data_IF_554612576840
#
_entry.id   IF_554612576840
#
_cell.length_a   1.000
_cell.length_b   1.000
_cell.length_c   1.000
_cell.angle_alpha   90.00
_cell.angle_beta   90.00
_cell.angle_gamma   90.00
#
_symmetry.space_group_name_H-M   'P 1'
#
loop_
_entity.id
_entity.type
_entity.pdbx_description
1 polymer ?
#
# COMPACT_ATOMS: atom_id res chain seq x y z
N UNK A 1 -10.22 15.99 -33.60
CA UNK A 1 -8.98 16.02 -33.63
C UNK A 1 -8.39 15.03 -33.71
N UNK A 2 -8.32 13.76 -34.38
CA UNK A 2 -7.30 12.77 -34.61
C UNK A 2 -5.91 13.42 -34.22
N UNK A 3 -5.12 12.64 -33.32
CA UNK A 3 -3.61 12.86 -32.72
C UNK A 3 -3.07 12.53 -33.98
N UNK A 4 -2.14 12.78 -34.26
CA UNK A 4 -1.12 13.03 -34.81
C UNK A 4 -0.24 11.96 -34.28
N UNK A 5 0.46 11.16 -35.19
CA UNK A 5 1.54 10.07 -35.09
C UNK A 5 2.88 10.90 -34.32
N UNK A 6 3.16 11.96 -35.10
CA UNK A 6 4.51 12.13 -34.01
C UNK A 6 4.44 13.03 -32.90
N UNK A 7 3.18 13.22 -32.85
CA UNK A 7 2.38 14.02 -31.16
C UNK A 7 2.19 13.06 -30.26
N UNK A 8 2.05 11.70 -30.80
CA UNK A 8 0.96 10.46 -29.90
C UNK A 8 2.53 9.98 -29.20
N UNK A 9 3.63 9.71 -29.83
CA UNK A 9 5.22 9.41 -30.36
C UNK A 9 5.81 9.76 -29.02
N UNK A 10 6.15 11.55 -28.86
CA UNK A 10 6.28 12.28 -28.24
C UNK A 10 5.37 12.30 -26.85
N UNK A 11 4.62 11.93 -26.92
CA UNK A 11 3.35 11.99 -25.41
C UNK A 11 4.00 10.63 -25.09
N UNK A 12 3.55 9.58 -25.30
CA UNK A 12 4.06 8.50 -24.86
C UNK A 12 5.66 7.56 -24.68
N UNK A 13 6.29 8.93 -25.14
CA UNK A 13 8.10 8.94 -24.60
C UNK A 13 8.34 9.39 -23.03
N UNK A 14 7.12 10.91 -23.44
CA UNK A 14 7.10 11.28 -21.91
C UNK A 14 6.23 10.65 -20.68
N UNK A 15 5.62 9.76 -20.79
CA UNK A 15 4.82 9.19 -19.98
C UNK A 15 5.91 8.18 -19.60
N UNK A 16 6.40 7.38 -20.51
CA UNK A 16 7.35 6.01 -20.53
C UNK A 16 8.20 6.29 -19.23
N UNK A 17 9.21 7.42 -19.93
CA UNK A 17 10.26 7.91 -19.45
C UNK A 17 9.52 8.59 -17.14
N UNK A 18 8.29 9.14 -17.35
CA UNK A 18 7.86 9.44 -15.80
C UNK A 18 7.63 7.61 -15.43
N UNK A 19 6.90 6.91 -16.03
CA UNK A 19 7.03 5.62 -15.50
C UNK A 19 7.79 4.54 -14.97
N UNK A 20 9.19 5.05 -15.85
CA UNK A 20 10.08 4.25 -15.66
C UNK A 20 10.98 4.77 -14.43
N UNK A 21 11.12 6.15 -14.04
CA UNK A 21 11.24 6.43 -13.00
C UNK A 21 10.70 6.09 -11.42
N UNK A 22 9.35 6.11 -11.88
CA UNK A 22 8.64 5.86 -10.55
C UNK A 22 8.98 4.34 -10.28
N UNK A 23 9.20 3.72 -11.35
CA UNK A 23 9.72 2.13 -11.14
C UNK A 23 11.12 2.23 -10.61
N UNK A 24 11.81 2.71 -10.74
CA UNK A 24 13.54 2.55 -10.15
C UNK A 24 13.45 3.21 -8.89
N UNK A 25 12.03 3.98 -8.94
CA UNK A 25 12.20 4.39 -7.23
C UNK A 25 11.55 2.99 -6.57
N UNK A 26 10.64 2.28 -7.28
CA UNK A 26 10.00 1.15 -6.56
C UNK A 26 11.20 -0.19 -6.74
N UNK A 27 11.79 -0.56 -7.04
CA UNK A 27 12.90 -1.07 -7.74
C UNK A 27 14.09 -1.04 -6.09
N UNK A 28 14.63 0.52 -6.22
CA UNK A 28 15.34 0.85 -4.93
C UNK A 28 15.31 0.15 -3.85
N UNK A 29 13.53 0.44 -3.29
CA UNK A 29 12.91 0.03 -2.40
C UNK A 29 12.79 -1.09 -1.99
N UNK A 30 12.41 -1.89 -3.06
CA UNK A 30 12.35 -3.64 -3.26
C UNK A 30 13.74 -3.92 -3.00
N UNK A 31 14.27 -3.39 -3.10
CA UNK A 31 15.88 -4.49 -3.17
C UNK A 31 16.60 -3.72 -1.60
N UNK A 32 16.03 -2.70 -1.53
CA UNK A 32 16.68 -2.27 0.04
C UNK A 32 16.15 -3.38 1.25
N UNK A 33 14.50 -3.43 0.88
CA UNK A 33 13.80 -4.64 1.64
C UNK A 33 14.25 -6.26 1.63
N UNK A 34 14.75 -6.41 0.62
CA UNK A 34 15.18 -7.84 0.11
C UNK A 34 16.89 -8.10 0.58
N UNK A 35 17.51 -6.93 0.74
CA UNK A 35 18.77 -6.81 1.34
C UNK A 35 18.81 -7.14 2.75
N UNK A 36 17.67 -6.45 3.77
CA UNK A 36 18.01 -6.33 4.75
C UNK A 36 17.38 -7.63 5.25
N UNK A 37 16.70 -8.60 4.89
CA UNK A 37 16.21 -9.87 5.47
C UNK A 37 17.47 -11.40 4.78
N UNK A 38 17.23 -12.31 5.56
CA UNK A 38 18.15 -13.60 5.74
C UNK A 38 17.88 -14.04 4.17
N UNK A 39 19.29 -14.52 3.64
CA UNK A 39 19.27 -14.70 2.05
C UNK A 39 18.82 -16.59 2.36
N UNK A 40 17.49 -16.30 2.56
CA UNK A 40 17.11 -17.69 1.57
C UNK A 40 17.01 -17.85 0.02
N UNK A 41 16.84 -19.28 -0.27
CA UNK A 41 16.67 -19.56 -1.83
C UNK A 41 15.45 -18.71 -2.45
N UNK A 42 14.05 -18.64 -2.11
CA UNK A 42 13.14 -17.47 -2.54
C UNK A 42 13.46 -16.66 -2.47
N UNK A 43 14.23 -15.47 -1.38
CA UNK A 43 14.37 -14.62 -1.71
C UNK A 43 15.37 -13.74 -2.22
N UNK A 44 16.72 -14.60 -2.42
CA UNK A 44 17.66 -14.45 -3.57
C UNK A 44 17.25 -14.94 -5.13
N UNK A 45 16.16 -15.40 -5.13
CA UNK A 45 15.21 -15.44 -6.34
C UNK A 45 14.49 -14.27 -6.86
N UNK A 46 14.02 -13.82 -5.68
CA UNK A 46 13.27 -12.77 -6.29
C UNK A 46 13.74 -11.73 -6.55
N UNK A 47 15.41 -11.92 -5.58
CA UNK A 47 16.10 -10.69 -6.26
C UNK A 47 16.90 -10.46 -7.18
N UNK A 48 17.03 -11.33 -8.05
CA UNK A 48 17.36 -12.05 -9.19
C UNK A 48 16.78 -11.45 -10.25
N UNK A 49 15.11 -12.26 -10.39
CA UNK A 49 14.41 -11.26 -10.79
C UNK A 49 13.95 -10.17 -10.86
N UNK A 50 13.90 -9.52 -9.62
CA UNK A 50 13.59 -8.26 -9.54
C UNK A 50 14.47 -7.35 -10.58
N UNK A 51 16.11 -7.88 -10.24
CA UNK A 51 16.99 -6.42 -11.08
C UNK A 51 16.77 -7.17 -12.63
N UNK A 52 16.62 -8.57 -12.80
CA UNK A 52 16.06 -8.48 -14.22
C UNK A 52 15.17 -8.05 -15.26
N UNK A 53 14.23 -7.90 -14.17
CA UNK A 53 13.11 -7.04 -14.63
C UNK A 53 13.03 -5.96 -14.27
N UNK A 54 13.96 -5.41 -14.09
CA UNK A 54 14.34 -3.84 -13.93
C UNK A 54 15.50 -3.47 -15.29
N UNK A 55 16.20 -4.74 -15.47
CA UNK A 55 17.11 -4.28 -16.69
C UNK A 55 16.38 -4.35 -17.70
N UNK A 56 15.35 -5.11 -17.96
CA UNK A 56 14.94 -5.35 -19.24
C UNK A 56 14.17 -4.28 -19.23
N UNK A 57 13.26 -3.55 -18.11
CA UNK A 57 12.12 -2.37 -18.94
C UNK A 57 13.05 -1.29 -18.92
N UNK A 58 14.32 -0.92 -18.19
CA UNK A 58 15.10 0.21 -18.68
C UNK A 58 15.70 0.17 -19.65
N UNK A 59 16.11 -0.75 -20.45
CA UNK A 59 16.46 -1.44 -22.00
C UNK A 59 15.33 -0.98 -22.51
N UNK A 60 14.00 -1.52 -22.06
CA UNK A 60 12.92 -1.29 -22.98
C UNK A 60 12.78 0.30 -23.44
N UNK A 61 12.58 1.15 -21.95
CA UNK A 61 12.73 2.19 -22.60
C UNK A 61 14.12 3.25 -23.10
N UNK A 62 15.10 2.63 -23.24
CA UNK A 62 16.17 2.74 -23.57
C UNK A 62 16.14 3.23 -25.56
N UNK A 63 15.95 1.44 -25.86
CA UNK A 63 15.51 1.55 -27.01
C UNK A 63 14.64 2.32 -27.83
N UNK A 64 12.75 2.48 -26.70
CA UNK A 64 12.26 3.54 -27.11
C UNK A 64 13.05 5.15 -27.54
N UNK A 65 13.73 5.57 -26.90
CA UNK A 65 14.18 6.97 -26.54
C UNK A 65 15.27 7.20 -27.89
N UNK A 66 15.87 5.89 -28.09
CA UNK A 66 16.77 5.69 -29.54
C UNK A 66 15.95 5.95 -30.08
N UNK A 67 14.59 5.17 -30.67
CA UNK A 67 14.15 5.17 -32.04
C UNK A 67 13.19 7.06 -32.06
N UNK A 68 12.75 7.07 -31.28
CA UNK A 68 12.21 8.60 -31.31
C UNK A 68 13.27 9.56 -31.73
N UNK A 69 14.88 9.50 -30.67
CA UNK A 69 15.92 10.28 -31.33
C UNK A 69 16.51 10.28 -32.48
N UNK A 70 16.39 9.10 -33.21
CA UNK A 70 16.85 9.05 -35.04
C UNK A 70 15.62 9.81 -35.46
N UNK A 71 14.27 9.64 -35.25
CA UNK A 71 12.77 9.71 -36.13
C UNK A 71 12.83 11.12 -35.87
N UNK A 72 12.85 12.18 -35.01
CA UNK A 72 12.64 13.53 -34.89
C UNK A 72 14.18 13.84 -35.12
N UNK A 73 15.06 14.06 -34.94
CA UNK A 73 16.28 14.79 -35.13
C UNK A 73 16.76 14.58 -36.68
N UNK A 74 17.17 12.82 -36.62
CA UNK A 74 17.44 12.27 -38.16
C UNK A 74 16.98 12.59 -39.28
N UNK A 75 15.56 11.84 -38.88
CA UNK A 75 14.54 11.98 -40.34
C UNK A 75 13.61 13.24 -40.86
N UNK A 76 13.52 14.04 -39.55
CA UNK A 76 12.79 15.27 -39.33
C UNK A 76 10.91 14.44 -39.37
N UNK A 77 11.03 13.34 -38.99
CA UNK A 77 9.83 12.79 -38.51
C UNK A 77 8.25 14.01 -37.95
N UNK A 78 9.04 15.30 -37.76
CA UNK A 78 7.91 16.69 -37.48
C UNK A 78 7.18 16.64 -38.82
N UNK A 79 7.92 16.83 -40.16
CA UNK A 79 7.37 17.02 -41.19
C UNK A 79 6.95 15.65 -42.39
N UNK A 80 6.95 14.36 -41.74
CA UNK A 80 6.73 13.55 -42.38
C UNK A 80 6.29 12.09 -41.66
N UNK A 81 5.41 11.54 -42.07
CA UNK A 81 5.05 10.10 -40.88
C UNK A 81 5.49 8.92 -41.20
N UNK A 82 6.50 8.55 -43.19
CA UNK A 82 6.44 7.59 -43.04
C UNK A 82 8.10 6.82 -41.77
N UNK A 83 8.38 7.44 -41.34
CA UNK A 83 9.29 6.90 -40.48
C UNK A 83 8.84 5.76 -39.18
N UNK A 84 7.70 6.35 -39.10
CA UNK A 84 6.70 5.85 -37.72
C UNK A 84 5.93 4.82 -38.72
N UNK A 85 5.65 4.79 -39.76
CA UNK A 85 4.59 3.87 -40.64
C UNK A 85 5.93 2.66 -40.72
N UNK A 86 7.08 2.39 -40.90
CA UNK A 86 8.07 1.17 -41.16
C UNK A 86 8.30 0.50 -39.33
N UNK A 87 6.92 -0.35 -39.55
CA UNK A 87 6.42 -1.25 -38.41
C UNK A 87 7.39 -2.86 -38.56
N UNK A 88 8.42 -2.78 -39.72
CA UNK A 88 9.54 -3.66 -39.93
C UNK A 88 10.85 -3.49 -39.19
N UNK A 89 11.01 -2.04 -38.30
CA UNK A 89 12.60 -1.75 -38.20
C UNK A 89 12.35 -2.83 -37.13
N UNK A 90 13.92 -3.01 -37.00
CA UNK A 90 14.60 -4.06 -36.31
C UNK A 90 14.10 -3.51 -34.03
N UNK A 91 14.20 -2.18 -34.05
CA UNK A 91 14.00 -1.78 -33.20
C UNK A 91 12.58 -1.90 -32.23
N UNK A 92 11.52 -2.30 -33.59
CA UNK A 92 10.19 -2.69 -32.64
C UNK A 92 10.08 -4.11 -32.11
N UNK A 93 10.71 -4.96 -32.96
CA UNK A 93 10.53 -6.68 -32.41
C UNK A 93 11.66 -6.14 -31.40
N UNK A 94 12.39 -5.69 -30.96
CA UNK A 94 12.98 -5.53 -30.01
C UNK A 94 12.60 -5.13 -28.29
N UNK A 95 12.17 -4.63 -28.95
CA UNK A 95 11.12 -4.06 -27.71
C UNK A 95 10.05 -4.64 -27.30
N UNK A 96 9.60 -5.06 -28.35
CA UNK A 96 7.77 -6.67 -28.10
C UNK A 96 8.79 -7.61 -27.57
N UNK A 97 9.90 -8.03 -27.70
CA UNK A 97 10.40 -9.21 -26.76
C UNK A 97 10.81 -8.84 -25.97
N UNK A 98 11.21 -7.39 -25.62
CA UNK A 98 11.53 -7.28 -24.18
C UNK A 98 10.63 -7.23 -23.24
N UNK A 99 9.68 -6.70 -23.93
CA UNK A 99 8.03 -6.13 -23.28
C UNK A 99 7.94 -8.26 -22.77
N UNK A 100 7.75 -8.64 -23.75
CA UNK A 100 7.59 -10.26 -23.99
C UNK A 100 7.84 -10.94 -22.62
N UNK A 101 9.34 -10.96 -22.48
CA UNK A 101 10.21 -11.54 -21.26
C UNK A 101 9.32 -10.81 -20.08
N UNK A 102 9.07 -9.21 -20.00
CA UNK A 102 8.89 -8.63 -18.76
C UNK A 102 7.52 -9.04 -18.51
N UNK A 103 6.49 -9.24 -19.13
CA UNK A 103 5.18 -9.94 -19.10
C UNK A 103 4.91 -11.56 -18.76
N UNK A 104 6.23 -12.50 -18.83
CA UNK A 104 6.20 -13.61 -18.87
C UNK A 104 6.58 -13.90 -17.19
N UNK A 105 7.79 -13.42 -17.50
CA UNK A 105 8.01 -13.33 -15.67
C UNK A 105 7.28 -12.68 -14.72
N UNK A 106 6.92 -11.50 -14.93
CA UNK A 106 5.45 -10.86 -14.37
C UNK A 106 4.23 -11.67 -13.99
N UNK A 107 3.90 -12.34 -14.74
CA UNK A 107 2.47 -13.10 -14.52
C UNK A 107 3.17 -14.55 -13.82
N UNK A 108 4.33 -14.58 -14.14
CA UNK A 108 4.94 -15.87 -13.13
C UNK A 108 4.62 -15.97 -11.65
N UNK A 109 5.73 -14.67 -11.32
CA UNK A 109 5.32 -14.11 -10.19
C UNK A 109 4.01 -13.99 -9.37
N UNK A 110 3.06 -13.35 -9.81
CA UNK A 110 1.95 -13.49 -9.65
C UNK A 110 1.20 -15.22 -9.34
N UNK A 111 1.00 -15.72 -10.36
CA UNK A 111 1.29 -17.08 -10.14
C UNK A 111 1.47 -18.25 -9.07
N UNK A 112 2.69 -17.24 -9.12
CA UNK A 112 3.94 -18.23 -7.74
C UNK A 112 2.96 -17.83 -6.40
N UNK A 113 2.80 -16.76 -6.18
CA UNK A 113 1.95 -16.36 -5.18
C UNK A 113 0.77 -16.60 -5.02
N UNK A 114 -0.43 -16.72 -5.90
CA UNK A 114 -1.18 -17.44 -6.18
C UNK A 114 -1.24 -19.02 -5.41
N UNK A 115 -0.15 -20.08 -6.28
CA UNK A 115 0.46 -21.43 -5.48
C UNK A 115 0.74 -21.29 -4.74
N UNK A 116 1.40 -20.64 -3.62
CA UNK A 116 1.86 -20.43 -2.31
C UNK A 116 0.86 -20.01 -1.35
N UNK A 117 0.07 -19.29 -1.65
CA UNK A 117 -1.22 -19.25 -0.83
C UNK A 117 -2.32 -20.58 -0.92
N UNK A 118 -1.96 -20.75 -1.90
CA UNK A 118 -3.14 -22.21 -1.78
C UNK A 118 -2.19 -23.46 -1.16
N UNK A 119 -1.64 -23.02 -0.44
CA UNK A 119 -0.57 -24.51 0.54
C UNK A 119 -0.13 -25.46 -0.72
N UNK A 120 0.09 -24.77 -1.66
CA UNK A 120 1.29 -25.68 -3.23
C UNK A 120 0.12 -26.52 -3.88
N UNK A 121 -1.12 -26.51 -4.01
CA UNK A 121 -1.90 -27.32 -4.64
C UNK A 121 -1.76 -27.51 -5.91
N UNK A 122 -1.75 -28.69 -6.83
CA UNK A 122 -0.56 -28.92 -8.27
C UNK A 122 -1.85 -28.50 -8.58
N UNK A 123 -3.33 -28.27 -8.71
CA UNK A 123 -3.82 -27.85 -9.36
C UNK A 123 -4.14 -26.19 -10.22
N UNK A 124 -3.45 -25.23 -9.04
CA UNK A 124 -3.47 -24.37 -9.37
C UNK A 124 -2.26 -23.78 -10.19
N UNK A 125 -1.00 -24.60 -10.13
CA UNK A 125 0.12 -24.50 -11.06
C UNK A 125 -0.38 -25.05 -12.67
N UNK A 126 -0.88 -26.31 -12.73
CA UNK A 126 -1.43 -26.54 -13.64
C UNK A 126 -2.66 -25.91 -14.48
N UNK A 127 -3.41 -25.39 -14.31
CA UNK A 127 -4.16 -24.41 -14.52
C UNK A 127 -3.59 -23.04 -15.41
N UNK A 128 -2.97 -22.43 -14.25
CA UNK A 128 -1.98 -20.98 -14.38
C UNK A 128 -0.68 -21.42 -15.59
N UNK A 129 -0.28 -22.37 -15.57
CA UNK A 129 0.58 -22.94 -16.67
C UNK A 129 0.43 -22.97 -17.89
N UNK A 130 -0.78 -23.43 -17.90
CA UNK A 130 -1.81 -23.76 -19.42
C UNK A 130 -1.98 -22.36 -19.96
N UNK A 131 -2.54 -21.27 -18.91
CA UNK A 131 -2.83 -19.94 -19.38
C UNK A 131 -1.67 -19.22 -19.62
N UNK A 132 -0.66 -19.41 -18.87
CA UNK A 132 0.76 -18.69 -19.21
C UNK A 132 1.21 -19.27 -20.62
N UNK A 133 1.20 -20.89 -21.07
CA UNK A 133 1.65 -20.95 -22.49
C UNK A 133 0.98 -20.44 -22.90
N UNK A 134 -0.04 -19.86 -23.16
CA UNK A 134 -1.33 -19.60 -24.18
C UNK A 134 -0.57 -18.06 -23.97
N UNK A 135 -0.76 -17.36 -23.55
CA UNK A 135 -0.20 -15.69 -23.23
C UNK A 135 1.89 -16.03 -24.10
N UNK A 136 2.37 -16.88 -23.77
CA UNK A 136 3.68 -17.26 -24.17
C UNK A 136 3.61 -17.57 -25.85
N UNK A 137 2.58 -18.11 -26.09
CA UNK A 137 2.42 -18.53 -27.35
C UNK A 137 1.99 -17.39 -28.33
N UNK A 138 0.91 -16.77 -27.86
CA UNK A 138 0.68 -15.56 -28.23
C UNK A 138 1.40 -14.40 -28.27
N UNK A 139 2.66 -14.20 -27.35
CA UNK A 139 3.65 -13.39 -27.38
C UNK A 139 4.69 -13.36 -28.46
N UNK A 140 4.85 -14.93 -28.88
CA UNK A 140 5.83 -15.29 -30.00
C UNK A 140 4.69 -15.27 -31.32
N UNK A 141 3.60 -15.37 -31.22
CA UNK A 141 2.65 -15.30 -32.42
C UNK A 141 3.27 -13.92 -33.17
N UNK A 142 3.10 -12.84 -31.61
CA UNK A 142 2.80 -11.16 -32.31
C UNK A 142 4.17 -11.00 -32.74
N UNK A 143 4.95 -11.44 -31.87
CA UNK A 143 7.00 -10.80 -32.58
C UNK A 143 6.79 -11.28 -33.70
N UNK A 144 6.40 -13.01 -34.30
CA UNK A 144 6.64 -13.23 -35.70
C UNK A 144 5.75 -12.59 -36.21
N UNK A 145 4.52 -11.92 -36.59
CA UNK A 145 3.70 -11.44 -37.65
C UNK A 145 4.36 -10.25 -37.64
N UNK A 146 5.14 -8.97 -36.82
CA UNK A 146 5.93 -8.06 -36.63
C UNK A 146 6.98 -8.48 -37.54
N UNK A 147 7.73 -9.48 -37.30
CA UNK A 147 9.16 -9.66 -38.01
C UNK A 147 8.85 -10.14 -39.71
N UNK A 148 7.37 -10.51 -40.19
CA UNK A 148 6.96 -10.66 -41.54
C UNK A 148 6.25 -9.71 -41.64
N UNK A 149 5.52 -8.85 -41.39
CA UNK A 149 4.98 -8.13 -41.85
C UNK A 149 5.74 -7.05 -42.82
N UNK A 150 5.03 -6.39 -44.25
CA UNK A 150 5.63 -5.95 -45.27
C UNK A 150 5.58 -4.44 -44.40
N UNK A 151 7.35 -3.62 -44.63
CA UNK A 151 6.92 -1.77 -44.20
C UNK A 151 5.94 -1.47 -44.87
N UNK A 152 5.67 -0.07 -43.80
CA UNK A 152 4.30 1.29 -43.99
C UNK A 152 2.92 0.15 -43.69
N UNK A 153 2.85 -1.29 -43.24
CA UNK A 153 1.55 -1.39 -42.82
C UNK A 153 1.27 -1.08 -41.47
N UNK A 154 0.31 -0.28 -41.14
CA UNK A 154 -0.01 -0.23 -39.74
C UNK A 154 -0.79 -1.53 -38.94
N UNK A 155 -0.43 -1.29 -37.91
CA UNK A 155 -1.18 -2.91 -37.18
C UNK A 155 -2.81 -2.67 -37.20
N UNK A 156 -3.33 -1.96 -37.84
CA UNK A 156 -4.55 -1.73 -37.70
C UNK A 156 -5.13 -2.18 -39.08
N UNK A 157 -4.57 -2.49 -40.09
CA UNK A 157 -4.27 -2.47 -41.69
C UNK A 157 -4.25 -3.96 -42.30
N UNK A 158 -3.30 -4.23 -41.09
CA UNK A 158 -3.11 -6.37 -41.01
C UNK A 158 -3.88 -6.88 -40.44
N UNK A 159 -4.95 -8.04 -40.59
CA UNK A 159 -5.88 -8.84 -40.04
C UNK A 159 -5.16 -9.80 -38.91
N UNK A 160 -3.87 -10.20 -39.64
CA UNK A 160 -3.02 -11.26 -38.96
C UNK A 160 -2.18 -10.74 -37.81
N UNK A 161 -1.39 -9.65 -37.65
CA UNK A 161 -1.06 -8.78 -36.38
C UNK A 161 -1.67 -7.80 -35.85
N UNK A 162 -3.40 -7.28 -35.78
CA UNK A 162 -4.36 -7.45 -35.43
C UNK A 162 -4.72 -7.83 -34.17
N UNK A 163 -5.34 -9.72 -35.16
CA UNK A 163 -5.46 -10.45 -34.20
C UNK A 163 -4.40 -10.96 -33.55
N UNK A 164 -3.03 -10.79 -33.97
CA UNK A 164 -2.05 -11.55 -32.56
C UNK A 164 -1.89 -10.84 -31.73
N UNK A 165 -1.89 -9.10 -31.70
CA UNK A 165 -2.21 -8.50 -30.89
C UNK A 165 -3.02 -8.63 -29.96
N UNK A 166 -4.36 -8.75 -30.07
CA UNK A 166 -6.04 -8.61 -29.01
C UNK A 166 -5.41 -10.06 -28.57
N UNK A 167 -5.27 -11.29 -29.12
CA UNK A 167 -4.90 -12.24 -28.52
C UNK A 167 -3.89 -12.19 -27.51
N UNK A 168 -3.28 -11.71 -27.51
CA UNK A 168 -1.90 -11.55 -26.83
C UNK A 168 -2.59 -10.75 -25.49
N UNK A 169 -2.94 -9.24 -25.75
CA UNK A 169 -3.79 -8.53 -24.64
C UNK A 169 -4.69 -8.94 -24.03
N UNK A 170 -5.44 -9.95 -24.91
CA UNK A 170 -6.84 -10.47 -23.94
C UNK A 170 -6.05 -11.77 -23.19
N UNK A 171 -5.04 -12.64 -23.35
CA UNK A 171 -4.73 -13.87 -23.16
C UNK A 171 -3.65 -13.30 -22.00
N UNK A 172 -3.14 -12.29 -21.89
CA UNK A 172 -2.74 -11.52 -20.62
C UNK A 172 -3.79 -11.13 -19.73
N UNK A 173 -4.76 -10.47 -20.37
CA UNK A 173 -6.02 -9.87 -19.08
C UNK A 173 -6.84 -11.26 -18.67
N UNK A 174 -6.77 -12.45 -18.93
CA UNK A 174 -7.48 -13.67 -19.28
C UNK A 174 -6.51 -14.12 -17.30
N UNK A 175 -5.19 -13.94 -17.82
CA UNK A 175 -4.26 -15.20 -17.05
C UNK A 175 -4.10 -13.81 -15.78
N UNK A 176 -4.20 -12.71 -15.67
CA UNK A 176 -4.35 -11.33 -14.77
C UNK A 176 -5.39 -11.59 -13.37
N UNK A 177 -6.71 -11.59 -14.60
CA UNK A 177 -7.82 -11.71 -13.90
C UNK A 177 -7.97 -13.28 -12.75
N UNK A 178 -7.74 -14.69 -13.50
CA UNK A 178 -7.48 -15.31 -13.28
C UNK A 178 -6.67 -15.86 -12.12
N UNK A 179 -5.71 -14.85 -11.82
CA UNK A 179 -4.55 -14.93 -10.96
C UNK A 179 -5.41 -14.13 -9.34
N UNK A 180 -5.65 -13.04 -10.07
CA UNK A 180 -5.95 -11.71 -8.77
C UNK A 180 -7.28 -12.52 -8.16
N UNK A 181 -8.36 -13.24 -8.95
CA UNK A 181 -9.67 -14.17 -8.41
C UNK A 181 -9.26 -15.45 -7.60
N UNK A 182 -8.15 -16.04 -8.04
CA UNK A 182 -7.81 -16.84 -7.13
C UNK A 182 -7.09 -16.48 -5.75
N UNK A 183 -6.33 -15.10 -5.71
CA UNK A 183 -5.74 -14.48 -4.60
C UNK A 183 -6.76 -13.92 -3.87
N UNK A 184 -7.83 -13.14 -4.39
CA UNK A 184 -9.40 -12.64 -3.92
C UNK A 184 -10.00 -13.93 -3.28
N UNK A 185 -10.48 -15.21 -4.05
CA UNK A 185 -10.81 -15.74 -3.29
C UNK A 185 -10.81 -16.81 -1.88
N UNK A 186 -9.60 -17.11 -2.22
CA UNK A 186 -8.18 -17.60 -1.16
C UNK A 186 -8.03 -16.95 0.57
N UNK A 187 -8.15 -15.37 -0.49
CA UNK A 187 -8.04 -14.25 0.89
C UNK A 187 -9.81 -14.39 2.07
N UNK A 188 -10.12 -14.29 1.01
CA UNK A 188 -11.68 -14.15 1.62
C UNK A 188 -12.26 -15.33 2.09
N UNK A 189 -12.00 -16.60 1.73
CA UNK A 189 -11.86 -17.89 2.48
C UNK A 189 -11.05 -18.16 3.72
N UNK A 190 -10.09 -17.99 3.88
CA UNK A 190 -9.31 -17.49 5.07
C UNK A 190 -9.89 -16.68 6.20
N UNK A 191 -10.35 -15.65 5.18
CA UNK A 191 -10.73 -14.73 6.48
C UNK A 191 -11.79 -15.04 6.93
N UNK A 192 -12.98 -15.68 6.32
CA UNK A 192 -14.13 -16.19 7.12
C UNK A 192 -13.66 -17.40 8.31
N UNK A 193 -12.91 -18.29 7.85
CA UNK A 193 -12.81 -19.50 8.48
C UNK A 193 -12.03 -19.07 10.11
N UNK A 194 -10.91 -17.91 10.11
CA UNK A 194 -10.46 -17.42 10.80
C UNK A 194 -11.06 -16.70 11.77
N UNK A 195 -11.97 -15.99 11.05
CA UNK A 195 -13.19 -15.00 12.18
C UNK A 195 -14.08 -16.00 12.81
N UNK A 196 -14.26 -17.20 12.85
CA UNK A 196 -15.52 -18.39 13.42
C UNK A 196 -14.17 -18.98 13.85
N UNK A 197 -13.23 -19.16 14.17
CA UNK A 197 -12.41 -20.36 15.44
C UNK A 197 -11.66 -19.19 15.77
N UNK A 198 -11.27 -18.19 16.21
CA UNK A 198 -10.27 -17.36 16.84
C UNK A 198 -10.52 -16.23 17.67
N UNK A 199 -9.61 -16.16 19.04
CA UNK A 199 -9.88 -15.02 19.69
C UNK A 199 -8.45 -13.97 19.25
N UNK A 200 -8.89 -12.80 20.87
CA UNK A 200 -8.23 -11.45 20.36
C UNK A 200 -7.20 -11.40 19.89
N UNK A 201 -5.99 -12.13 20.01
CA UNK A 201 -4.54 -11.87 20.25
C UNK A 201 -3.92 -12.54 18.57
N UNK A 202 -4.86 -13.57 17.99
CA UNK A 202 -4.13 -13.73 16.70
C UNK A 202 -5.23 -12.96 15.34
N UNK A 203 -6.38 -12.42 16.01
CA UNK A 203 -7.30 -11.37 15.12
C UNK A 203 -6.45 -10.71 14.29
N UNK A 204 -5.77 -9.93 15.22
CA UNK A 204 -4.56 -8.37 14.79
C UNK A 204 -3.38 -9.07 14.20
N UNK A 205 -2.88 -10.06 13.95
CA UNK A 205 -1.59 -11.02 13.54
C UNK A 205 -3.03 -10.67 11.73
N UNK A 206 -4.03 -11.26 11.89
CA UNK A 206 -4.80 -11.91 10.42
C UNK A 206 -5.55 -10.90 10.01
N UNK A 207 -5.70 -9.67 10.97
CA UNK A 207 -6.04 -8.22 10.18
C UNK A 207 -4.63 -7.52 9.29
N UNK A 208 -3.87 -7.86 9.58
CA UNK A 208 -2.54 -7.20 8.85
C UNK A 208 -2.42 -8.03 7.72
N UNK A 209 -2.44 -9.16 7.95
CA UNK A 209 -2.20 -10.25 6.97
C UNK A 209 -3.41 -10.45 5.48
N UNK A 210 -4.40 -9.74 6.21
CA UNK A 210 -5.67 -9.15 5.16
C UNK A 210 -5.30 -7.94 4.72
N UNK A 211 -4.71 -6.76 5.34
CA UNK A 211 -4.77 -5.68 4.31
C UNK A 211 -3.58 -5.90 3.61
N UNK A 212 -2.32 -6.00 3.60
CA UNK A 212 -2.06 -6.51 2.68
C UNK A 212 -1.82 -7.09 1.06
N UNK A 213 -2.93 -8.24 1.82
CA UNK A 213 -3.15 -8.78 0.60
C UNK A 213 -4.75 -8.53 -0.20
N UNK A 214 -5.14 -7.34 0.95
CA UNK A 214 -6.39 -6.13 0.11
C UNK A 214 -6.04 -5.44 -0.91
N UNK A 215 -4.25 -5.14 -0.48
CA UNK A 215 -3.60 -3.59 -1.81
C UNK A 215 -3.46 -4.76 -2.69
N UNK A 216 -2.80 -6.07 -3.23
CA UNK A 216 -2.51 -6.53 -3.63
C UNK A 216 -3.73 -7.09 -4.74
N UNK A 217 -4.76 -7.67 -4.11
CA UNK A 217 -6.07 -7.52 -4.59
C UNK A 217 -6.38 -6.11 -5.86
N UNK A 218 -6.44 -5.17 -4.97
CA UNK A 218 -6.48 -3.85 -5.33
C UNK A 218 -5.94 -3.47 -6.72
N UNK A 219 -4.49 -3.76 -6.25
CA UNK A 219 -3.50 -3.44 -7.28
C UNK A 219 -3.68 -4.51 -8.81
N UNK A 220 -3.97 -5.63 -8.48
CA UNK A 220 -4.80 -6.75 -9.53
C UNK A 220 -5.92 -5.76 -10.33
N UNK A 221 -6.93 -5.41 -9.83
CA UNK A 221 -7.88 -4.91 -10.32
C UNK A 221 -7.46 -3.76 -11.40
N UNK A 222 -6.24 -2.63 -10.48
CA UNK A 222 -6.05 -1.59 -11.90
C UNK A 222 -5.08 -2.02 -12.69
N UNK A 223 -4.32 -2.88 -12.59
CA UNK A 223 -3.69 -4.00 -13.43
C UNK A 223 -4.49 -4.34 -14.73
N UNK A 224 -5.57 -4.85 -14.19
CA UNK A 224 -6.43 -5.70 -15.17
C UNK A 224 -7.25 -4.52 -16.09
N UNK A 225 -7.74 -3.87 -15.40
CA UNK A 225 -8.09 -2.76 -16.23
C UNK A 225 -7.52 -1.78 -17.02
N UNK A 226 -6.18 -1.47 -17.05
CA UNK A 226 -5.31 -1.57 -17.75
C UNK A 226 -5.11 -1.97 -18.91
N UNK A 227 -5.24 -2.98 -18.74
CA UNK A 227 -5.37 -4.59 -20.02
C UNK A 227 -6.78 -4.00 -20.80
N UNK A 228 -7.78 -4.04 -20.14
CA UNK A 228 -9.08 -3.70 -20.23
C UNK A 228 -9.56 -2.27 -21.56
N UNK A 229 -8.60 -1.45 -20.71
CA UNK A 229 -8.30 -0.12 -21.65
C UNK A 229 -7.28 -0.40 -22.56
N UNK A 230 -6.72 -0.81 -23.05
CA UNK A 230 -5.68 -1.65 -24.23
C UNK A 230 -6.87 -2.28 -25.05
N UNK A 231 -7.60 -3.00 -24.90
CA UNK A 231 -8.29 -3.88 -25.68
C UNK A 231 -9.67 -2.49 -26.11
N UNK A 232 -10.34 -1.79 -25.51
CA UNK A 232 -10.67 -0.33 -25.99
C UNK A 232 -10.18 0.36 -26.97
N UNK A 233 -9.07 1.04 -26.92
CA UNK A 233 -7.98 1.85 -27.06
C UNK A 233 -7.85 0.85 -28.65
N UNK A 234 -7.71 -0.04 -28.92
CA UNK A 234 -7.00 -1.10 -30.01
C UNK A 234 -8.46 -0.94 -31.08
N UNK A 235 -9.71 -1.38 -30.02
CA UNK A 235 -11.27 -1.33 -31.13
C UNK A 235 -10.89 -0.04 -31.68
N UNK A 236 -11.35 1.10 -31.14
CA UNK A 236 -11.02 2.33 -31.35
C UNK A 236 -10.28 2.92 -32.37
N UNK A 237 -9.16 2.25 -33.00
CA UNK A 237 -8.75 2.03 -34.50
C UNK A 237 -8.19 3.87 -34.36
N UNK A 238 -7.84 3.94 -33.46
CA UNK A 238 -6.97 5.50 -33.08
C UNK A 238 -5.80 5.24 -32.48
N UNK A 239 -4.94 6.69 -32.77
CA UNK A 239 -3.05 6.56 -32.77
C UNK A 239 -2.79 6.79 -31.05
N UNK A 240 -4.03 6.47 -30.16
CA UNK A 240 -3.49 6.73 -28.55
C UNK A 240 -3.43 5.53 -28.26
N UNK A 241 -3.46 4.38 -29.25
CA UNK A 241 -3.11 2.81 -29.01
C UNK A 241 -1.58 2.81 -28.60
N UNK A 242 -0.64 3.44 -29.61
CA UNK A 242 0.79 3.67 -29.13
C UNK A 242 1.10 4.58 -27.74
N UNK A 243 0.22 4.80 -27.54
CA UNK A 243 0.80 5.90 -25.73
C UNK A 243 0.35 4.82 -24.80
N UNK A 244 -0.73 3.89 -25.29
CA UNK A 244 -1.60 3.01 -24.11
C UNK A 244 -0.33 2.09 -23.88
N UNK A 245 0.09 1.58 -25.16
CA UNK A 245 0.98 0.30 -25.02
C UNK A 245 2.47 0.56 -24.86
N UNK A 246 2.80 1.68 -24.86
CA UNK A 246 4.10 2.32 -24.17
C UNK A 246 4.45 2.40 -22.51
N UNK A 247 2.97 2.97 -22.04
CA UNK A 247 2.60 2.91 -20.70
C UNK A 247 2.12 1.57 -20.00
N UNK A 248 1.80 0.64 -20.77
CA UNK A 248 1.69 -0.74 -20.74
C UNK A 248 3.19 -1.32 -20.35
N UNK A 249 3.71 -1.30 -21.05
CA UNK A 249 5.29 -1.65 -21.00
C UNK A 249 5.62 -1.61 -20.10
N UNK A 250 5.33 -0.64 -19.05
CA UNK A 250 6.06 -0.06 -18.00
C UNK A 250 5.56 -0.52 -16.63
N UNK A 251 4.21 -0.70 -16.69
CA UNK A 251 3.30 -1.01 -15.69
C UNK A 251 3.20 -2.47 -15.48
N UNK A 252 3.43 -3.12 -16.49
CA UNK A 252 3.95 -4.74 -16.81
C UNK A 252 5.37 -5.12 -15.70
N UNK A 253 6.22 -4.32 -15.84
CA UNK A 253 7.04 -4.40 -14.91
C UNK A 253 7.06 -3.75 -13.45
N UNK A 254 6.02 -2.73 -13.73
CA UNK A 254 5.75 -2.15 -11.93
C UNK A 254 5.14 -3.13 -11.12
N UNK A 255 3.88 -3.48 -11.76
CA UNK A 255 2.86 -4.29 -11.21
C UNK A 255 4.08 -5.77 -10.34
N UNK A 256 4.34 -6.68 -10.66
CA UNK A 256 5.19 -7.60 -10.17
C UNK A 256 6.28 -7.35 -9.16
N UNK A 257 6.90 -6.07 -9.52
CA UNK A 257 7.90 -5.80 -7.99
C UNK A 257 7.45 -5.08 -7.05
N UNK A 258 5.54 -4.82 -7.40
CA UNK A 258 4.81 -3.94 -6.06
C UNK A 258 4.47 -5.27 -5.26
N UNK A 259 4.26 -6.47 -5.90
CA UNK A 259 3.60 -7.62 -5.73
C UNK A 259 5.03 -7.96 -4.53
N UNK A 260 6.43 -8.22 -5.24
CA UNK A 260 7.13 -8.63 -4.33
C UNK A 260 7.64 -7.63 -3.22
N UNK A 261 7.78 -6.31 -3.31
CA UNK A 261 7.76 -5.27 -2.07
C UNK A 261 6.76 -5.38 -0.93
N UNK A 262 5.40 -5.97 -1.64
CA UNK A 262 3.90 -5.87 -0.61
C UNK A 262 4.57 -7.17 0.46
N UNK A 263 5.29 -8.31 -0.41
CA UNK A 263 5.40 -9.53 0.07
C UNK A 263 7.06 -9.32 1.29
N UNK A 264 6.84 -8.22 0.77
CA UNK A 264 8.30 -8.20 1.61
C UNK A 264 8.58 -7.70 2.64
N UNK A 265 7.75 -6.26 2.48
CA UNK A 265 7.29 -5.61 3.81
C UNK A 265 6.19 -6.50 4.98
N UNK A 266 5.50 -7.14 3.94
CA UNK A 266 4.42 -8.10 5.35
C UNK A 266 5.67 -8.71 6.50
N UNK A 267 6.92 -9.90 5.31
CA UNK A 267 7.39 -10.78 6.29
C UNK A 267 7.83 -10.03 7.61
N UNK A 268 8.81 -8.46 6.69
CA UNK A 268 9.59 -7.80 8.08
C UNK A 268 8.51 -7.38 8.99
N UNK A 269 7.66 -6.80 8.53
CA UNK A 269 6.43 -6.48 9.51
C UNK A 269 6.03 -7.59 10.56
N UNK A 270 5.64 -8.47 9.88
CA UNK A 270 5.61 -10.18 11.32
C UNK A 270 6.98 -10.03 11.65
N UNK A 271 8.14 -10.25 10.95
CA UNK A 271 9.32 -10.23 12.36
C UNK A 271 9.43 -9.37 13.29
N UNK A 272 9.00 -7.87 12.60
CA UNK A 272 9.29 -6.87 13.65
C UNK A 272 8.34 -7.07 14.84
N UNK A 273 6.91 -7.16 15.04
CA UNK A 273 6.02 -7.76 15.56
C UNK A 273 6.63 -9.01 16.80
N UNK A 274 6.76 -9.91 16.15
CA UNK A 274 7.30 -11.29 16.80
C UNK A 274 8.00 -10.90 17.45
N UNK A 275 9.33 -10.31 17.32
CA UNK A 275 10.46 -10.04 18.25
C UNK A 275 9.66 -8.80 19.03
N UNK A 276 8.93 -8.07 19.19
CA UNK A 276 8.52 -7.18 19.96
C UNK A 276 7.37 -7.98 21.10
N UNK A 277 6.54 -8.70 20.59
CA UNK A 277 6.07 -9.68 21.44
C UNK A 277 6.44 -10.34 22.00
N UNK A 278 8.07 -10.88 22.04
CA UNK A 278 8.81 -11.79 22.25
C UNK A 278 9.66 -11.09 23.45
N UNK A 279 9.61 -9.63 23.20
CA UNK A 279 10.92 -8.67 24.28
C UNK A 279 9.63 -8.32 25.17
N UNK A 280 8.56 -8.12 25.23
CA UNK A 280 7.25 -7.89 25.67
C UNK A 280 6.78 -9.02 26.99
N UNK A 281 6.79 -10.44 26.34
CA UNK A 281 6.69 -11.52 27.24
C UNK A 281 7.82 -11.64 28.19
N UNK A 282 9.00 -11.48 27.63
CA UNK A 282 10.11 -11.68 28.29
C UNK A 282 10.67 -10.44 29.66
N UNK A 283 10.06 -9.49 29.24
CA UNK A 283 10.12 -8.35 30.29
C UNK A 283 8.60 -7.74 30.40
N UNK A 284 8.17 -8.22 31.49
CA UNK A 284 7.06 -7.92 32.11
C UNK A 284 7.30 -6.51 32.87
N UNK A 285 8.26 -6.20 33.39
CA UNK A 285 8.54 -4.92 34.21
C UNK A 285 8.75 -4.10 33.07
N UNK A 286 9.18 -3.94 31.59
CA UNK A 286 9.31 -3.19 30.58
C UNK A 286 7.86 -2.91 29.94
N UNK A 287 7.33 -3.99 29.92
CA UNK A 287 5.36 -3.85 29.08
C UNK A 287 4.77 -2.99 30.44
N UNK A 288 5.24 -3.29 31.46
CA UNK A 288 4.04 -2.53 32.48
C UNK A 288 4.36 -0.96 32.69
N UNK A 289 5.79 -0.63 32.84
CA UNK A 289 6.47 0.67 32.39
C UNK A 289 5.65 1.08 31.38
N UNK A 290 5.84 0.77 29.96
CA UNK A 290 5.24 1.45 28.81
C UNK A 290 4.23 1.71 28.66
N UNK A 291 3.28 0.55 29.28
CA UNK A 291 1.52 0.39 29.82
C UNK A 291 1.06 2.07 30.63
N UNK A 292 2.07 2.04 31.36
CA UNK A 292 1.60 3.13 32.81
C UNK A 292 2.51 4.37 31.86
N UNK A 293 3.09 4.58 30.78
CA UNK A 293 3.20 5.59 30.20
C UNK A 293 2.83 6.10 29.16
N UNK A 294 1.99 5.19 28.84
CA UNK A 294 0.84 5.19 27.68
C UNK A 294 -0.13 5.77 28.35
N UNK A 295 -0.94 5.28 29.49
CA UNK A 295 -2.14 5.47 30.19
C UNK A 295 -1.58 6.66 31.38
N UNK A 296 -0.86 7.14 31.21
CA UNK A 296 0.03 8.33 32.39
C UNK A 296 -1.04 9.33 32.27
N UNK A 297 -1.42 9.80 33.30
CA UNK A 297 -2.26 11.33 32.75
C UNK A 297 -1.27 12.13 32.42
N UNK A 298 -1.55 12.59 31.22
CA UNK A 298 -1.33 13.50 30.52
C UNK A 298 -1.16 14.79 31.21
N UNK A 299 -0.18 15.36 31.63
CA UNK A 299 0.71 16.05 32.15
C UNK A 299 0.00 17.36 31.21
N UNK A 300 -1.36 18.31 31.37
CA UNK A 300 -1.42 19.62 31.67
C UNK A 300 -1.15 19.82 33.60
N UNK A 301 -0.09 19.41 34.08
CA UNK A 301 0.07 19.89 35.10
C UNK A 301 0.44 21.59 35.11
N UNK A 302 -0.72 22.08 34.82
CA UNK A 302 -0.35 23.35 35.39
C UNK A 302 -0.63 23.30 36.84
N UNK A 303 0.74 24.13 37.35
CA UNK A 303 0.80 24.58 38.89
C UNK A 303 -0.48 25.09 39.50
N UNK A 304 -1.12 23.86 40.59
CA UNK A 304 -2.10 24.51 41.44
C UNK A 304 -1.39 23.87 42.85
N UNK A 305 -1.00 24.48 43.75
CA UNK A 305 -0.71 23.61 44.87
C UNK A 305 -2.05 23.65 45.86
N UNK A 306 -2.40 22.23 45.98
CA UNK A 306 -3.05 22.06 46.58
C UNK A 306 -3.32 22.42 48.31
N UNK A 307 -4.35 23.65 48.48
CA UNK A 307 -4.27 23.98 49.89
C UNK A 307 -5.02 22.88 50.82
N UNK A 308 -5.09 22.61 52.35
CA UNK A 308 -5.37 21.89 52.51
C UNK A 308 -6.95 22.39 52.94
N UNK A 309 -7.89 21.85 52.37
CA UNK A 309 -9.00 21.46 52.87
C UNK A 309 -9.82 21.41 53.93
N UNK A 310 -9.96 22.08 55.40
CA UNK A 310 -10.42 21.04 56.20
C UNK A 310 -11.92 21.00 56.04
N UNK A 311 -12.58 19.62 56.42
CA UNK A 311 -13.65 19.34 56.13
C UNK A 311 -14.74 20.42 56.44
N UNK A 312 -15.60 20.93 55.61
CA UNK A 312 -16.31 21.73 56.15
C UNK A 312 -17.93 20.85 56.84
N UNK A 313 -18.19 21.66 58.10
CA UNK A 313 -19.66 20.96 58.75
C UNK A 313 -21.08 22.04 57.99
N UNK A 314 -21.26 20.98 57.57
CA UNK A 314 -22.51 21.49 56.90
C UNK A 314 -23.93 21.20 57.93
N UNK A 315 -23.71 22.71 58.57
CA UNK A 315 -25.33 22.70 59.65
C UNK A 315 -26.24 22.73 58.45
N UNK A 316 -27.34 21.49 58.67
CA UNK A 316 -28.64 21.76 57.87
C UNK A 316 -29.15 22.44 59.05
N UNK A 317 -29.95 23.77 58.12
CA UNK A 317 -31.10 24.63 58.61
C UNK A 317 -32.52 24.66 57.90
N UNK A 318 -33.14 23.79 58.73
CA UNK A 318 -34.36 23.62 58.31
C UNK A 318 -35.57 24.51 58.99
N UNK A 319 -35.58 26.26 57.98
CA UNK A 319 -36.86 26.74 57.92
C UNK A 319 -38.31 26.20 57.82
N UNK A 320 -38.60 25.90 58.92
CA UNK A 320 -40.20 25.30 58.99
C UNK A 320 -41.15 26.62 59.10
N UNK A 321 -41.62 26.76 57.52
CA UNK A 321 -42.39 28.08 57.14
C UNK A 321 -44.03 27.60 57.16
N UNK A 322 -44.26 28.13 58.41
CA UNK A 322 -45.99 28.26 58.68
C UNK A 322 -46.43 29.84 58.48
N UNK A 323 -47.49 28.44 56.54
CA UNK A 323 -48.42 29.60 56.40
C UNK A 323 -49.97 29.74 57.20
N UNK A 324 -50.03 31.28 57.86
CA UNK A 324 -51.35 30.97 57.96
C UNK A 324 -52.35 32.31 57.05
N UNK A 325 -53.47 31.70 56.57
CA UNK A 325 -54.25 32.32 55.86
C UNK A 325 -54.71 33.54 56.39
N UNK A 326 -54.85 34.84 56.13
CA UNK A 326 -56.26 35.83 56.23
C UNK A 326 -55.82 36.46 54.62
N UNK A 327 -56.76 37.80 54.45
CA UNK A 327 -56.85 38.42 53.75
C UNK A 327 -56.56 40.28 53.58
N UNK A 328 -55.42 40.34 51.97
CA UNK A 328 -55.23 41.30 52.28
C UNK A 328 -54.53 42.30 52.58
N UNK A 329 -53.53 42.69 51.98
CA UNK A 329 -52.33 44.04 51.95
C UNK A 329 -51.15 43.86 52.79
N UNK A 330 -50.13 43.91 52.56
CA UNK A 330 -48.89 44.00 53.02
C UNK A 330 -47.96 42.96 53.64
N UNK A 331 -46.74 42.95 53.61
CA UNK A 331 -45.69 41.71 53.84
C UNK A 331 -45.67 42.41 55.42
N UNK A 332 -45.14 41.64 56.09
CA UNK A 332 -43.87 41.90 56.95
C UNK A 332 -43.37 40.50 57.44
N UNK A 333 -41.95 40.36 57.26
CA UNK A 333 -41.18 38.97 57.95
C UNK A 333 -40.43 39.46 58.77
N UNK A 334 -40.69 38.55 60.33
CA UNK A 334 -39.64 38.63 61.21
C UNK A 334 -38.68 37.27 61.53
N UNK A 335 -38.17 37.25 61.22
CA UNK A 335 -37.44 35.56 61.87
C UNK A 335 -36.50 35.62 62.77
N UNK A 336 -36.69 34.69 64.20
CA UNK A 336 -35.96 34.73 64.99
C UNK A 336 -34.93 33.08 65.47
N UNK A 337 -34.05 32.60 65.80
CA UNK A 337 -33.02 31.87 65.83
C UNK A 337 -31.75 31.77 66.95
N UNK A 338 -32.46 30.22 67.74
CA UNK A 338 -31.45 30.21 68.16
C UNK A 338 -30.83 29.07 68.33
N UNK A 339 -29.37 29.10 69.57
CA UNK A 339 -28.47 27.80 69.09
C UNK A 339 -28.50 27.11 70.36
N UNK A 340 -28.09 26.13 71.03
CA UNK A 340 -27.81 25.09 71.76
C UNK A 340 -27.12 23.87 71.35
N UNK A 341 -25.77 23.58 71.65
CA UNK A 341 -25.20 23.83 73.02
C UNK A 341 -23.88 23.34 73.25
N UNK A 342 -22.52 23.53 73.57
CA UNK A 342 -21.63 23.84 75.00
C UNK A 342 -20.82 22.43 74.74
N UNK A 343 -19.71 22.50 75.76
CA UNK A 343 -18.43 22.72 75.29
C UNK A 343 -17.18 21.98 76.48
N UNK A 344 -16.09 22.29 75.77
CA UNK A 344 -14.86 22.03 76.25
C UNK A 344 -13.37 21.87 75.37
N UNK A 345 -12.67 23.36 75.85
CA UNK A 345 -11.29 23.54 76.86
C UNK A 345 -10.67 23.11 76.79
N UNK A 346 -9.34 24.01 76.36
CA UNK A 346 -7.97 24.37 76.97
C UNK A 346 -6.74 23.03 76.99
N UNK A 347 -5.75 23.23 76.73
CA UNK A 347 -4.26 23.76 77.28
C UNK A 347 -3.00 23.32 76.23
N UNK A 348 -1.66 24.64 76.74
CA UNK A 348 -0.93 24.56 75.94
C UNK A 348 0.53 23.63 76.28
N UNK A 349 1.36 24.08 75.24
CA UNK A 349 3.02 23.69 75.57
C UNK A 349 3.51 22.69 74.36
N UNK A 350 5.12 23.11 74.01
CA UNK A 350 5.91 24.27 74.23
C UNK A 350 7.60 23.63 73.66
N UNK A 351 8.37 24.15 72.76
CA UNK A 351 9.50 24.08 72.75
C UNK A 351 9.84 23.80 71.17
N UNK A 352 10.83 24.15 70.22
CA UNK A 352 12.30 24.16 70.19
C UNK A 352 12.78 23.23 70.13
N UNK A 353 14.18 23.03 69.28
CA UNK A 353 14.87 24.00 68.89
C UNK A 353 15.59 23.36 67.80
N UNK A 354 16.47 24.23 67.23
CA UNK A 354 17.57 24.15 66.18
C UNK A 354 18.02 23.54 64.73
N UNK A 355 19.25 24.03 64.13
CA UNK A 355 20.01 24.31 63.27
C UNK A 355 21.09 23.32 62.87
N UNK A 356 21.23 22.27 61.78
CA UNK A 356 23.37 22.75 61.60
C UNK A 356 23.06 22.24 60.18
N UNK A 357 23.53 22.27 59.00
CA UNK A 357 24.38 22.75 58.11
C UNK A 357 24.86 21.40 57.35
N UNK A 358 25.11 22.08 56.19
CA UNK A 358 26.24 22.14 55.03
C UNK A 358 26.88 20.54 54.92
N UNK A 359 26.96 20.14 53.80
CA UNK A 359 27.97 19.12 53.20
C UNK A 359 27.94 19.02 51.73
N UNK A 360 28.28 19.34 51.01
CA UNK A 360 28.51 18.48 49.46
C UNK A 360 29.64 17.27 49.00
N UNK A 361 29.44 16.83 48.56
CA UNK A 361 30.41 16.18 47.75
C UNK A 361 29.82 15.49 46.42
N UNK A 362 30.16 15.47 45.45
CA UNK A 362 30.18 14.99 43.85
C UNK A 362 31.09 14.63 43.76
N UNK A 363 31.60 13.30 43.51
CA UNK A 363 32.32 12.80 42.52
C UNK A 363 31.53 11.22 41.98
#
# INVERSE_FOLDING_TARGET
MALSLPSAYFIALGLEILLNGMYTSLFIASMYLLLKKKKTKVIIAMTILNSIMWAVATSHMSVSFQQNYVAFLKQRAADGSDVFEDNASPTIYSQLSLESINIVLGDSIVIWRAWTLWSRKTWVIITSATLLTGTTAAAIGLVRAFATAPPGISVFDNASLSSWAIAFIASTLVTNVWATTLVAYRTWTHSKIIREITGEGLRDRFRRQNGVLSLLIESGIFYSTTWFIAIIAFICGNNGVYIVVDMLSQLTAIYPTLIITLVCLQSTLEVAISTFDQTTRNNPDWAERNRRRRNGPSLVSGTSMAYPMQPMKIGMQTTTQTTTSAPTGFESTTEEIIFDGKPQCLSSGDGWDDADKVTSHTV
#
